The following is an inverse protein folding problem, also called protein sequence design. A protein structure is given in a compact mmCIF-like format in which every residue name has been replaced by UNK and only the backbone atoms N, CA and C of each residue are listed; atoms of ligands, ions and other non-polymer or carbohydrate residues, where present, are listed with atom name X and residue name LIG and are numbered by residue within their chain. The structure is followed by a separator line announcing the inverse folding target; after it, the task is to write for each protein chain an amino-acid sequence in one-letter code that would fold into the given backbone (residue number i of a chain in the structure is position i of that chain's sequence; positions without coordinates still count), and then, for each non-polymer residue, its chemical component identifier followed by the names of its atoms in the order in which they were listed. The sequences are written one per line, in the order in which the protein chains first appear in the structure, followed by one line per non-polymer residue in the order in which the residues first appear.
data_IF_390338024254
#
_entry.id   IF_390338024254
#
_cell.length_a   1.000
_cell.length_b   1.000
_cell.length_c   1.000
_cell.angle_alpha   90.00
_cell.angle_beta   90.00
_cell.angle_gamma   90.00
#
_symmetry.space_group_name_H-M   'P 1'
#
loop_
_entity.id
_entity.type
_entity.pdbx_description
1 polymer ?
#
# COMPACT_ATOMS: atom_id res chain seq x y z
N UNK A 1 -1.64 -4.34 13.50
CA UNK A 1 -0.89 -4.04 12.39
C UNK A 1 0.38 -5.03 12.78
N UNK A 2 1.21 -5.37 13.95
CA UNK A 2 2.17 -6.08 14.20
C UNK A 2 2.16 -7.21 14.39
N UNK A 3 0.62 -7.56 14.84
CA UNK A 3 0.46 -9.32 14.82
C UNK A 3 -0.09 -9.88 13.77
N UNK A 4 0.24 -9.25 12.72
CA UNK A 4 -0.24 -9.74 11.51
C UNK A 4 1.41 -9.93 10.56
N UNK A 5 2.22 -10.27 11.22
CA UNK A 5 3.44 -10.18 10.73
C UNK A 5 4.44 -11.19 11.31
N UNK A 6 3.99 -12.00 12.73
CA UNK A 6 4.69 -12.68 13.32
C UNK A 6 5.77 -12.88 14.19
N UNK A 7 6.16 -14.37 13.72
CA UNK A 7 8.09 -13.53 14.08
C UNK A 7 8.45 -12.73 13.56
N UNK A 8 7.91 -11.58 12.74
CA UNK A 8 8.94 -10.29 12.34
C UNK A 8 8.16 -9.16 13.05
N UNK A 9 7.25 -9.33 13.92
CA UNK A 9 6.87 -7.83 14.56
C UNK A 9 7.59 -7.46 15.08
N UNK A 10 8.21 -7.23 15.60
CA UNK A 10 9.25 -6.51 16.66
C UNK A 10 10.03 -5.80 15.17
N UNK A 11 10.81 -6.46 14.34
CA UNK A 11 11.60 -6.00 13.32
C UNK A 11 10.76 -4.75 12.70
N UNK A 12 9.21 -5.42 12.27
CA UNK A 12 8.61 -4.17 11.47
C UNK A 12 8.28 -3.12 12.72
N UNK A 13 7.70 -2.94 13.99
CA UNK A 13 7.96 -2.05 14.91
C UNK A 13 8.83 -1.26 15.14
N UNK A 14 10.52 -2.14 15.00
CA UNK A 14 11.78 -0.92 14.82
C UNK A 14 11.63 0.01 14.03
N UNK A 15 10.75 0.07 12.69
CA UNK A 15 10.98 0.26 11.67
C UNK A 15 9.57 1.53 11.77
N UNK A 16 8.82 1.42 12.71
CA UNK A 16 7.50 2.71 12.37
C UNK A 16 7.67 3.29 14.32
N UNK A 17 8.27 2.85 14.76
CA UNK A 17 8.32 3.56 16.30
C UNK A 17 9.69 3.39 16.93
N UNK A 18 10.26 4.84 17.50
CA UNK A 18 9.22 5.89 17.86
C UNK A 18 8.71 6.76 16.72
N UNK A 19 9.06 6.81 15.77
CA UNK A 19 9.09 7.61 14.39
C UNK A 19 9.06 6.45 13.23
N UNK A 20 7.77 7.13 12.28
CA UNK A 20 7.47 6.51 10.99
C UNK A 20 8.06 7.29 9.80
N UNK A 21 7.83 6.88 8.80
CA UNK A 21 8.14 7.67 7.64
C UNK A 21 7.03 9.00 7.21
N UNK A 22 6.03 9.02 7.42
CA UNK A 22 4.76 9.62 7.42
C UNK A 22 5.05 10.54 8.94
N UNK A 23 6.03 10.98 9.88
CA UNK A 23 5.83 11.90 10.64
C UNK A 23 6.62 13.25 9.78
N UNK A 24 7.39 12.65 9.14
CA UNK A 24 8.04 14.10 8.22
C UNK A 24 7.20 14.54 6.87
N UNK A 25 5.96 14.07 6.93
CA UNK A 25 4.86 14.56 6.34
C UNK A 25 3.84 15.64 6.97
N UNK A 26 4.05 17.00 7.08
CA UNK A 26 2.85 17.65 7.18
C UNK A 26 1.88 17.50 6.60
N UNK A 27 0.29 17.44 7.02
CA UNK A 27 -0.68 17.17 6.93
C UNK A 27 -1.50 18.35 5.63
N UNK A 28 -0.96 19.40 6.73
CA UNK A 28 -1.57 20.79 5.51
C UNK A 28 -1.19 20.90 4.17
N UNK A 29 0.59 20.22 4.05
CA UNK A 29 0.89 20.48 2.81
C UNK A 29 0.85 19.10 2.17
N UNK A 30 0.37 18.09 2.64
CA UNK A 30 -0.49 17.35 1.64
C UNK A 30 -1.61 17.11 1.14
N UNK A 31 -2.41 17.91 2.03
CA UNK A 31 -3.68 18.50 1.44
C UNK A 31 -3.90 19.66 0.49
N UNK A 32 -2.13 20.75 0.62
CA UNK A 32 -2.50 21.78 -0.57
C UNK A 32 -2.07 20.93 -1.76
N UNK A 33 -0.83 19.61 -1.89
CA UNK A 33 -0.57 19.29 -2.61
C UNK A 33 -1.49 18.11 -3.36
N UNK A 34 -2.89 17.86 -3.02
CA UNK A 34 -3.29 16.17 -2.97
C UNK A 34 -3.38 16.90 -4.59
N UNK A 35 -4.14 18.06 -5.25
CA UNK A 35 -4.51 17.89 -6.35
C UNK A 35 -3.71 17.60 -7.52
N UNK A 36 -2.18 17.86 -7.33
CA UNK A 36 -1.50 17.62 -7.94
C UNK A 36 -0.81 16.16 -7.90
N UNK A 37 -1.01 15.44 -6.44
CA UNK A 37 -0.88 13.87 -6.64
C UNK A 37 -1.74 13.18 -7.43
N UNK A 38 -3.18 13.86 -6.95
CA UNK A 38 -4.65 12.96 -7.76
C UNK A 38 -4.12 13.43 -9.53
N UNK A 39 -3.91 13.97 -9.95
CA UNK A 39 -3.88 14.06 -11.06
C UNK A 39 -2.06 13.44 -12.20
N UNK A 40 -1.08 12.87 -11.21
CA UNK A 40 0.17 12.06 -11.39
C UNK A 40 -0.91 10.71 -11.32
N UNK A 41 -1.60 10.33 -10.36
CA UNK A 41 -2.41 8.77 -9.86
C UNK A 41 -2.79 8.77 -11.86
N UNK A 42 -3.80 9.53 -12.25
CA UNK A 42 -4.52 9.90 -13.10
C UNK A 42 -3.52 9.47 -14.28
N UNK A 43 -2.43 9.91 -14.41
CA UNK A 43 -1.53 9.43 -15.72
C UNK A 43 -1.25 8.36 -15.80
N UNK A 44 -1.36 7.12 -14.46
CA UNK A 44 -1.01 5.77 -14.80
C UNK A 44 -2.38 5.54 -15.32
N UNK A 45 -1.92 4.04 -16.30
CA UNK A 45 -2.49 2.97 -16.98
C UNK A 45 -4.03 2.74 -15.85
N UNK A 46 -5.26 2.80 -16.22
CA UNK A 46 -6.30 2.42 -15.21
C UNK A 46 -6.46 0.84 -15.03
N UNK A 47 -7.48 0.30 -13.89
CA UNK A 47 -6.97 -0.83 -13.54
C UNK A 47 -7.48 -2.07 -14.47
N UNK A 48 -8.87 -1.87 -15.44
CA UNK A 48 -8.61 -2.35 -16.28
C UNK A 48 -8.16 -2.73 -17.72
N UNK A 49 -7.14 -1.94 -17.71
CA UNK A 49 -6.15 -1.74 -18.89
C UNK A 49 -5.10 -2.30 -18.12
N UNK A 50 -4.61 -2.09 -17.11
CA UNK A 50 -3.44 -3.34 -16.28
C UNK A 50 -4.05 -4.60 -16.36
N UNK A 51 -5.03 -4.93 -15.70
CA UNK A 51 -5.86 -6.87 -15.95
C UNK A 51 -6.32 -7.34 -16.89
N UNK A 52 -6.47 -6.69 -17.91
CA UNK A 52 -6.14 -7.42 -19.34
C UNK A 52 -5.37 -7.64 -20.09
N UNK A 53 -4.20 -6.80 -19.81
CA UNK A 53 -2.66 -7.29 -20.12
C UNK A 53 -2.15 -8.46 -19.47
N UNK A 54 -2.57 -8.26 -18.04
CA UNK A 54 -1.77 -9.56 -17.12
C UNK A 54 -2.79 -10.75 -17.50
N UNK A 55 -4.01 -10.60 -17.90
CA UNK A 55 -4.87 -11.57 -18.52
C UNK A 55 -4.27 -12.11 -19.66
N UNK A 56 -3.55 -11.38 -20.46
CA UNK A 56 -3.61 -12.02 -21.57
C UNK A 56 -2.10 -12.57 -21.60
N UNK A 57 -1.37 -12.35 -20.39
CA UNK A 57 0.04 -13.03 -20.25
C UNK A 57 -0.18 -13.72 -19.25
N UNK A 58 -1.45 -14.41 -19.20
CA UNK A 58 -1.39 -15.85 -18.46
C UNK A 58 -1.27 -15.58 -16.61
N UNK A 59 -1.19 -14.29 -16.08
CA UNK A 59 -0.95 -14.16 -14.79
C UNK A 59 -1.79 -14.42 -13.62
N UNK A 60 -1.48 -14.95 -12.61
CA UNK A 60 -2.95 -14.96 -11.69
C UNK A 60 -3.36 -13.61 -11.34
N UNK A 61 -4.55 -13.44 -11.19
CA UNK A 61 -5.32 -12.70 -10.91
C UNK A 61 -6.10 -12.55 -9.67
N UNK A 62 -6.45 -13.45 -8.92
CA UNK A 62 -7.30 -13.18 -8.16
C UNK A 62 -6.33 -13.95 -6.63
N UNK A 63 -6.94 -14.15 -5.51
CA UNK A 63 -6.33 -14.97 -4.41
C UNK A 63 -6.76 -16.03 -4.05
N UNK A 64 -7.89 -16.55 -4.59
CA UNK A 64 -8.15 -18.03 -5.43
C UNK A 64 -7.16 -18.53 -6.04
N UNK A 65 -6.82 -17.75 -7.41
CA UNK A 65 -5.50 -18.07 -8.15
C UNK A 65 -4.77 -19.05 -8.20
N UNK A 66 -3.92 -18.19 -6.61
CA UNK A 66 -3.03 -18.94 -5.50
C UNK A 66 -3.51 -19.64 -4.53
N UNK A 67 -5.09 -20.30 -4.62
CA UNK A 67 -4.81 -20.81 -3.47
C UNK A 67 -5.07 -20.12 -2.02
N UNK A 68 -5.05 -19.02 -1.74
CA UNK A 68 -5.36 -18.06 -0.57
C UNK A 68 -6.96 -17.61 -0.40
N UNK A 69 -7.15 -17.23 0.60
CA UNK A 69 -8.25 -16.30 1.24
C UNK A 69 -8.15 -14.57 0.42
N UNK A 70 -9.48 -14.46 0.16
CA UNK A 70 -9.49 -12.88 -0.21
C UNK A 70 -9.10 -11.99 0.66
N UNK A 71 -9.46 -12.32 2.56
CA UNK A 71 -9.14 -12.00 3.38
C UNK A 71 -7.25 -11.90 3.61
N UNK A 72 -6.47 -12.58 3.35
CA UNK A 72 -5.49 -12.65 3.27
C UNK A 72 -4.66 -11.36 2.53
N UNK A 73 -5.48 -11.73 1.15
CA UNK A 73 -4.97 -10.51 0.20
C UNK A 73 -5.30 -9.00 0.77
N UNK A 74 -6.22 -9.03 1.66
CA UNK A 74 -7.14 -7.86 1.92
C UNK A 74 -6.17 -7.24 3.28
N UNK A 75 -5.77 -8.21 4.35
CA UNK A 75 -4.58 -7.99 4.93
C UNK A 75 -3.21 -7.77 4.36
N UNK A 76 -2.59 -8.50 3.20
CA UNK A 76 -1.71 -7.66 2.78
C UNK A 76 -1.60 -6.22 2.00
N UNK A 77 -2.40 -5.67 1.30
CA UNK A 77 -2.74 -4.19 0.84
C UNK A 77 -2.68 -3.62 2.17
N UNK A 78 -3.40 -3.72 3.35
CA UNK A 78 -3.15 -3.08 4.62
C UNK A 78 -2.29 -2.70 5.46
N UNK A 79 -1.05 -4.09 5.47
CA UNK A 79 -0.26 -3.76 6.38
C UNK A 79 1.14 -3.81 5.76
N UNK A 80 1.16 -4.37 4.39
CA UNK A 80 2.68 -4.50 3.45
C UNK A 80 3.48 -2.81 3.72
N UNK A 81 2.79 -1.90 3.53
CA UNK A 81 3.12 -0.65 3.57
C UNK A 81 4.45 -0.54 4.56
N UNK A 82 4.36 -1.08 5.90
CA UNK A 82 4.73 -1.04 7.01
C UNK A 82 5.84 -1.64 6.93
N UNK A 83 6.20 -2.75 5.86
CA UNK A 83 7.91 -3.23 6.02
C UNK A 83 8.73 -2.62 5.74
N UNK A 84 8.67 -1.45 5.06
CA UNK A 84 9.57 -0.43 4.82
C UNK A 84 9.49 0.83 5.02
N UNK A 85 10.73 1.33 5.50
CA UNK A 85 10.69 3.14 5.64
C UNK A 85 10.56 3.49 4.40
N UNK A 86 9.41 3.62 3.58
CA UNK A 86 9.34 4.64 2.66
C UNK A 86 8.27 5.01 2.08
N UNK A 87 8.17 6.04 2.27
CA UNK A 87 6.64 7.34 1.65
C UNK A 87 6.30 6.51 0.35
N UNK A 88 4.95 6.04 -0.05
CA UNK A 88 4.50 5.46 -0.73
C UNK A 88 2.91 6.05 -0.68
N UNK A 89 2.07 5.76 -1.64
CA UNK A 89 0.67 5.94 -1.92
C UNK A 89 -0.49 5.26 -0.90
N UNK A 90 0.46 4.05 -0.35
CA UNK A 90 -0.26 3.46 0.68
C UNK A 90 -0.14 3.63 1.80
N UNK A 91 1.03 4.26 1.93
CA UNK A 91 1.32 4.86 3.54
C UNK A 91 0.91 6.28 3.77
N UNK A 92 0.42 7.00 2.39
CA UNK A 92 -0.60 8.05 2.95
C UNK A 92 -1.86 7.82 3.01
N UNK A 93 -2.29 6.93 3.09
CA UNK A 93 -3.35 6.46 3.00
C UNK A 93 -4.36 6.99 4.27
N UNK A 94 -3.54 6.45 5.47
CA UNK A 94 -3.91 7.14 6.49
C UNK A 94 -3.85 7.97 6.82
N UNK A 95 -3.02 9.33 6.37
CA UNK A 95 -3.42 10.33 6.55
C UNK A 95 -4.66 10.93 5.33
N UNK A 96 -4.72 10.89 4.72
CA UNK A 96 -5.75 11.51 3.44
C UNK A 96 -7.42 11.17 3.78
N UNK A 97 -7.37 10.18 4.93
CA UNK A 97 -9.20 9.28 5.15
C UNK A 97 -9.10 8.25 4.40
#
# INVERSE_FOLDING_TARGET
IYAFYGEMADDVRALNEPTTITDAVEPAVLQQRWPQIRQIIHELPDYDTVYSAMKRAGCKLTAADIGKPQTLLDDCIRYSPYMRRRLTLLRLRDMIG
#
